data_IF_952793931744
#
_entry.id   IF_952793931744
#
_cell.length_a   1.000
_cell.length_b   1.000
_cell.length_c   1.000
_cell.angle_alpha   90.00
_cell.angle_beta   90.00
_cell.angle_gamma   90.00
#
_symmetry.space_group_name_H-M   'P 1'
#
loop_
_entity.id
_entity.type
_entity.pdbx_description
1 polymer ?
#
# COMPACT_ATOMS: atom_id res chain seq x y z
N UNK A 1 70.00 -17.35 48.94
CA UNK A 1 69.19 -16.18 49.13
C UNK A 1 68.25 -16.30 47.97
N UNK A 2 66.70 -16.63 48.53
CA UNK A 2 66.04 -17.05 47.57
C UNK A 2 64.87 -16.10 46.79
N UNK A 3 64.81 -16.03 45.56
CA UNK A 3 64.43 -15.21 44.55
C UNK A 3 62.74 -15.50 44.87
N UNK A 4 62.32 -14.00 45.20
CA UNK A 4 60.66 -13.87 45.07
C UNK A 4 59.64 -14.42 43.51
N UNK A 5 59.39 -15.37 44.10
CA UNK A 5 58.17 -15.66 42.86
C UNK A 5 56.68 -13.99 43.23
N UNK A 6 56.84 -13.87 41.23
CA UNK A 6 55.75 -12.09 41.63
C UNK A 6 54.16 -13.04 40.60
N UNK A 7 53.54 -12.85 41.72
CA UNK A 7 52.05 -13.58 41.38
C UNK A 7 51.79 -12.39 40.28
N UNK A 8 50.94 -13.50 38.71
CA UNK A 8 50.57 -13.35 38.03
C UNK A 8 48.79 -13.14 37.69
N UNK A 9 48.74 -12.12 37.96
CA UNK A 9 46.99 -11.58 38.01
C UNK A 9 46.25 -12.53 36.96
N UNK A 10 45.24 -13.11 36.98
CA UNK A 10 44.42 -13.48 36.09
C UNK A 10 43.70 -13.01 35.04
N UNK A 11 43.79 -13.23 33.87
CA UNK A 11 42.83 -12.16 33.16
C UNK A 11 41.83 -12.02 32.92
N UNK A 12 41.17 -10.95 32.45
CA UNK A 12 39.49 -11.25 32.18
C UNK A 12 39.11 -12.23 31.34
N UNK A 13 38.17 -12.76 31.64
CA UNK A 13 37.51 -14.04 31.22
C UNK A 13 37.67 -13.17 29.19
N UNK A 14 37.84 -13.93 28.31
CA UNK A 14 37.66 -13.57 27.04
C UNK A 14 35.92 -14.00 26.35
N UNK A 15 35.46 -13.12 26.75
CA UNK A 15 33.83 -13.20 25.42
C UNK A 15 34.19 -13.55 24.80
N UNK A 16 34.70 -14.84 24.34
CA UNK A 16 34.32 -15.75 22.69
C UNK A 16 32.92 -15.17 22.68
N UNK A 17 32.97 -14.75 21.32
CA UNK A 17 32.11 -14.51 20.17
C UNK A 17 30.95 -14.18 20.43
N UNK A 18 30.35 -13.32 20.81
CA UNK A 18 28.58 -12.93 19.95
C UNK A 18 28.78 -12.44 18.57
N UNK A 19 28.80 -14.16 17.66
CA UNK A 19 28.19 -13.68 16.62
C UNK A 19 27.33 -13.45 16.16
N UNK A 20 27.86 -12.11 15.88
CA UNK A 20 26.37 -11.42 14.87
C UNK A 20 25.48 -12.17 14.34
N UNK A 21 24.66 -12.69 14.74
CA UNK A 21 23.36 -13.26 14.12
C UNK A 21 23.28 -12.21 13.21
N UNK A 22 23.71 -13.09 11.91
CA UNK A 22 22.74 -12.19 10.57
C UNK A 22 21.28 -12.23 10.45
N UNK A 23 21.27 -11.13 10.64
CA UNK A 23 19.53 -10.87 10.07
C UNK A 23 19.82 -10.73 8.34
N UNK A 24 19.59 -12.34 7.83
CA UNK A 24 20.06 -12.36 6.69
C UNK A 24 17.97 -12.31 5.91
N UNK A 25 18.09 -11.17 5.63
CA UNK A 25 16.48 -10.45 4.59
C UNK A 25 16.62 -11.41 3.45
N UNK A 26 16.45 -12.82 3.69
CA UNK A 26 16.29 -13.91 2.69
C UNK A 26 15.38 -14.66 3.28
N UNK A 27 14.24 -14.86 2.70
CA UNK A 27 12.90 -16.01 2.26
C UNK A 27 12.96 -16.44 3.73
N UNK A 28 13.67 -16.49 5.09
CA UNK A 28 13.23 -17.14 5.92
C UNK A 28 11.72 -17.07 6.61
N UNK A 29 11.23 -18.20 7.34
CA UNK A 29 9.73 -17.83 7.72
C UNK A 29 9.53 -16.33 8.63
N UNK A 30 8.83 -15.26 8.05
CA UNK A 30 8.73 -14.22 9.05
C UNK A 30 8.13 -14.59 9.98
N UNK A 31 9.17 -14.18 11.48
CA UNK A 31 8.77 -14.62 12.69
C UNK A 31 8.17 -13.04 13.20
N UNK A 32 6.75 -13.08 13.12
CA UNK A 32 5.78 -12.32 13.61
C UNK A 32 5.68 -12.11 14.78
N UNK A 33 6.30 -13.03 15.79
CA UNK A 33 6.60 -12.86 17.25
C UNK A 33 7.65 -11.61 17.57
N UNK A 34 8.60 -11.46 16.38
CA UNK A 34 9.69 -10.67 17.03
C UNK A 34 9.23 -9.04 17.47
N UNK A 35 9.84 -9.19 18.76
CA UNK A 35 9.12 -7.67 19.25
C UNK A 35 9.65 -6.34 18.93
N UNK A 36 11.09 -6.94 18.42
CA UNK A 36 12.21 -5.67 17.70
C UNK A 36 11.50 -4.93 16.68
N UNK A 37 10.60 -5.86 15.74
CA UNK A 37 10.38 -6.15 14.66
C UNK A 37 9.55 -4.65 14.79
N UNK A 38 8.32 -4.77 15.59
CA UNK A 38 7.43 -4.07 16.09
C UNK A 38 7.46 -2.91 16.68
N UNK A 39 8.22 -2.88 17.53
CA UNK A 39 8.64 -1.85 17.90
C UNK A 39 9.88 -0.79 17.02
N UNK A 40 9.95 -1.33 15.70
CA UNK A 40 11.19 -0.82 14.59
C UNK A 40 9.74 -0.22 13.93
N UNK A 41 8.82 -1.05 13.61
CA UNK A 41 7.79 -0.33 12.98
C UNK A 41 6.72 0.78 13.55
N UNK A 42 6.63 0.71 14.56
CA UNK A 42 6.37 1.94 15.22
C UNK A 42 7.00 3.07 15.44
N UNK A 43 8.50 2.84 15.28
CA UNK A 43 9.29 3.77 15.38
C UNK A 43 9.53 4.77 14.64
N UNK A 44 9.76 3.90 13.69
CA UNK A 44 9.40 4.71 11.84
C UNK A 44 8.32 5.09 12.25
N UNK A 45 7.19 4.72 11.78
CA UNK A 45 6.59 5.96 12.09
C UNK A 45 6.26 6.95 12.88
N UNK A 46 6.30 7.01 14.18
CA UNK A 46 6.60 8.21 14.63
C UNK A 46 7.65 9.40 13.87
N UNK A 47 8.60 8.60 14.03
CA UNK A 47 10.06 9.40 13.40
C UNK A 47 9.27 9.77 11.58
N UNK A 48 9.03 9.25 11.05
CA UNK A 48 8.01 9.53 9.69
C UNK A 48 6.93 11.02 9.87
N UNK A 49 6.20 10.92 10.77
CA UNK A 49 5.23 11.69 10.93
C UNK A 49 6.17 12.85 11.59
N UNK A 50 6.65 12.93 12.79
CA UNK A 50 7.88 14.07 12.97
C UNK A 50 8.36 14.58 12.03
N UNK A 51 8.63 13.62 10.91
CA UNK A 51 9.93 14.35 9.72
C UNK A 51 8.37 15.25 8.49
N UNK A 52 7.02 14.69 8.66
CA UNK A 52 6.46 15.40 7.76
C UNK A 52 5.91 16.70 8.20
N UNK A 53 5.81 16.37 10.03
CA UNK A 53 5.23 17.99 10.52
C UNK A 53 6.18 19.13 10.15
N UNK A 54 7.06 18.65 9.48
CA UNK A 54 8.55 19.89 9.55
C UNK A 54 8.09 20.68 8.42
N UNK A 55 7.55 19.73 7.59
CA UNK A 55 7.60 20.36 5.72
C UNK A 55 6.06 21.29 6.43
N UNK A 56 6.40 22.09 4.93
CA UNK A 56 5.30 22.81 4.33
C UNK A 56 4.65 23.23 3.28
N UNK A 57 3.59 23.03 2.85
CA UNK A 57 3.17 23.76 1.65
C UNK A 57 3.84 22.13 0.97
N UNK A 58 3.45 21.12 1.23
CA UNK A 58 3.83 19.86 1.07
C UNK A 58 2.74 19.65 -0.78
N UNK A 59 4.10 19.50 -1.59
CA UNK A 59 3.09 18.45 -2.95
C UNK A 59 3.80 17.11 -3.17
N UNK A 60 2.99 15.86 -3.04
CA UNK A 60 3.93 14.60 -3.24
C UNK A 60 3.67 14.18 -4.54
N UNK A 61 4.79 14.40 -5.21
CA UNK A 61 4.90 13.59 -6.12
C UNK A 61 5.61 12.18 -6.15
N UNK A 62 4.39 11.31 -7.13
CA UNK A 62 4.52 9.79 -7.34
C UNK A 62 5.02 9.54 -8.98
N UNK A 63 5.46 8.83 -9.00
CA UNK A 63 5.89 7.91 -10.64
C UNK A 63 7.04 6.71 -10.79
N UNK A 64 7.43 6.45 -11.38
CA UNK A 64 8.07 5.28 -12.08
C UNK A 64 9.72 5.81 -11.41
N UNK A 65 9.85 4.81 -11.29
CA UNK A 65 12.09 4.78 -10.92
C UNK A 65 12.89 4.66 -11.84
N UNK A 66 11.83 4.01 -12.91
CA UNK A 66 12.38 3.19 -14.28
C UNK A 66 12.43 4.54 -15.56
N UNK A 67 12.14 5.61 -15.69
CA UNK A 67 11.79 6.47 -16.66
C UNK A 67 13.18 7.45 -16.49
N UNK A 68 13.73 7.00 -17.69
CA UNK A 68 15.18 7.97 -17.67
C UNK A 68 15.15 9.44 -17.98
N UNK A 69 16.47 10.42 -18.00
CA UNK A 69 16.23 11.92 -17.98
C UNK A 69 15.83 12.26 -19.34
N UNK A 70 15.97 11.50 -20.54
CA UNK A 70 15.73 11.47 -22.05
C UNK A 70 14.17 11.80 -22.64
N UNK A 71 13.19 10.84 -21.13
CA UNK A 71 11.90 10.80 -21.02
C UNK A 71 11.31 11.68 -21.31
N UNK A 72 9.97 11.99 -21.91
CA UNK A 72 9.07 12.98 -21.99
C UNK A 72 8.36 13.39 -20.44
N UNK A 73 7.93 12.38 -19.77
CA UNK A 73 7.82 12.36 -18.39
C UNK A 73 8.35 12.52 -17.21
N UNK A 74 9.80 12.40 -17.81
CA UNK A 74 10.70 12.91 -16.87
C UNK A 74 11.11 14.93 -16.96
N UNK A 75 10.52 15.17 -18.24
CA UNK A 75 11.30 16.27 -18.14
C UNK A 75 9.73 17.27 -17.90
N UNK A 76 8.80 16.77 -17.72
CA UNK A 76 7.55 17.26 -17.24
C UNK A 76 7.98 17.40 -15.75
N UNK A 77 8.35 16.57 -14.87
CA UNK A 77 8.47 15.89 -13.43
C UNK A 77 9.45 16.86 -13.45
N UNK A 78 10.53 17.25 -13.65
CA UNK A 78 11.57 18.08 -13.96
C UNK A 78 11.54 19.38 -13.82
N UNK A 79 10.20 19.89 -14.76
CA UNK A 79 9.63 21.25 -14.83
C UNK A 79 8.49 21.82 -13.84
N UNK A 80 8.15 20.94 -13.36
CA UNK A 80 6.86 20.30 -12.24
C UNK A 80 7.85 21.13 -11.04
N UNK A 81 8.64 20.23 -10.59
CA UNK A 81 9.35 20.36 -9.34
C UNK A 81 9.63 22.27 -9.62
N UNK A 82 10.86 22.52 -10.78
CA UNK A 82 11.13 24.11 -10.66
C UNK A 82 10.09 24.95 -10.58
N UNK A 83 8.87 24.71 -10.73
CA UNK A 83 6.92 25.65 -10.19
C UNK A 83 7.01 25.36 -9.22
N UNK A 84 7.11 24.06 -8.57
CA UNK A 84 7.14 24.25 -6.98
C UNK A 84 8.09 24.94 -5.97
N UNK A 85 9.06 24.65 -6.74
CA UNK A 85 10.23 25.23 -5.90
C UNK A 85 10.52 26.89 -5.94
N UNK A 86 9.69 27.81 -7.23
CA UNK A 86 9.89 29.04 -7.28
C UNK A 86 8.47 29.67 -6.73
N UNK A 87 7.50 28.81 -6.36
CA UNK A 87 6.57 29.04 -5.75
C UNK A 87 6.41 28.94 -4.62
N UNK A 88 7.05 28.51 -3.43
CA UNK A 88 7.44 28.47 -1.88
C UNK A 88 6.80 27.12 -1.78
N UNK A 89 6.48 25.96 -2.70
CA UNK A 89 6.11 24.73 -2.33
C UNK A 89 7.60 23.76 -2.02
N UNK A 90 7.06 22.72 -0.72
CA UNK A 90 8.11 21.85 -0.77
C UNK A 90 7.43 20.44 -1.39
N UNK A 91 8.57 20.40 -2.27
CA UNK A 91 8.77 19.04 -3.11
C UNK A 91 9.22 17.52 -2.14
N UNK A 92 7.54 16.37 -2.10
CA UNK A 92 8.05 15.08 -1.57
C UNK A 92 8.36 14.39 -2.24
N UNK A 93 9.38 13.43 -2.28
CA UNK A 93 9.28 12.24 -3.14
C UNK A 93 9.41 10.69 -2.37
N UNK A 94 9.23 9.75 -2.85
CA UNK A 94 10.06 8.55 -2.66
C UNK A 94 11.78 8.87 -2.80
N UNK A 95 11.90 9.67 -2.66
CA UNK A 95 14.01 10.26 -3.19
C UNK A 95 14.68 9.04 -4.09
N UNK A 96 14.51 8.07 -4.67
CA UNK A 96 14.79 7.32 -5.66
C UNK A 96 15.02 7.93 -7.33
N UNK A 97 15.33 7.20 -8.32
CA UNK A 97 15.61 7.64 -9.39
C UNK A 97 14.31 7.91 -10.12
N UNK A 98 14.63 8.29 -11.53
CA UNK A 98 13.52 8.47 -12.65
C UNK A 98 12.33 9.85 -11.92
N UNK A 99 11.38 9.33 -11.79
CA UNK A 99 10.24 10.35 -11.65
C UNK A 99 10.82 11.31 -10.35
N UNK A 100 10.63 10.62 -9.26
CA UNK A 100 11.34 11.08 -7.97
C UNK A 100 12.40 12.42 -7.77
N UNK A 101 13.66 11.37 -8.55
CA UNK A 101 14.73 12.58 -9.17
C UNK A 101 14.40 13.71 -9.88
N UNK A 102 13.60 13.77 -11.06
CA UNK A 102 13.23 14.43 -11.29
C UNK A 102 13.27 16.07 -10.88
N UNK A 103 11.52 15.25 -10.30
CA UNK A 103 11.19 16.49 -9.76
C UNK A 103 11.61 17.28 -7.86
N UNK A 104 12.32 16.31 -7.48
CA UNK A 104 13.33 16.49 -6.22
C UNK A 104 14.72 17.63 -7.02
N UNK A 105 14.81 17.33 -8.14
CA UNK A 105 15.92 18.06 -9.47
C UNK A 105 15.65 19.21 -9.79
N UNK A 106 14.23 19.29 -10.10
CA UNK A 106 13.74 20.85 -10.54
C UNK A 106 13.39 21.73 -9.21
N UNK A 107 13.14 20.99 -8.06
CA UNK A 107 12.70 22.00 -7.18
C UNK A 107 14.28 22.63 -6.36
N UNK A 108 15.28 21.63 -6.47
CA UNK A 108 16.76 22.41 -5.96
C UNK A 108 17.41 23.41 -6.94
N UNK A 109 17.15 22.77 -8.16
CA UNK A 109 18.19 23.96 -9.03
C UNK A 109 17.54 25.00 -9.73
N UNK A 110 16.29 25.64 -8.41
CA UNK A 110 15.42 27.14 -8.01
C UNK A 110 15.54 27.71 -7.04
N UNK A 111 16.71 26.55 -6.05
CA UNK A 111 16.87 26.66 -4.82
C UNK A 111 15.79 26.52 -3.80
N UNK A 112 14.42 25.83 -4.41
CA UNK A 112 13.82 25.38 -3.74
C UNK A 112 13.43 24.15 -2.43
N UNK A 113 12.30 24.22 -1.63
CA UNK A 113 12.58 22.72 -0.87
C UNK A 113 12.03 21.11 -1.08
N UNK A 114 13.28 20.59 -0.99
CA UNK A 114 13.28 19.10 -1.88
C UNK A 114 13.23 18.06 -0.90
N UNK A 115 12.27 16.94 -0.44
CA UNK A 115 12.10 16.06 0.83
C UNK A 115 12.41 14.76 0.06
N UNK A 116 13.03 13.70 0.78
CA UNK A 116 12.53 12.01 0.50
C UNK A 116 12.33 11.22 1.42
N UNK A 117 11.17 10.55 1.14
CA UNK A 117 10.88 9.65 2.20
C UNK A 117 11.84 8.22 1.50
N UNK A 118 12.95 7.74 2.09
CA UNK A 118 13.84 6.73 1.37
C UNK A 118 13.52 5.62 2.20
N UNK A 119 14.08 4.62 1.41
CA UNK A 119 14.04 3.24 1.84
C UNK A 119 15.66 2.36 1.98
N UNK A 120 16.11 1.94 3.74
CA UNK A 120 17.65 1.52 3.96
C UNK A 120 17.43 0.04 3.14
N UNK A 121 17.79 0.29 1.46
CA UNK A 121 18.63 -1.17 1.57
C UNK A 121 19.89 -1.80 1.66
N UNK A 122 20.56 -3.19 1.96
CA UNK A 122 21.51 -3.29 2.20
C UNK A 122 22.39 -3.00 1.21
N UNK A 123 21.99 -2.96 -0.33
CA UNK A 123 22.46 -2.93 -1.13
C UNK A 123 21.92 -1.81 -2.51
N UNK A 124 22.02 -0.75 -2.82
CA UNK A 124 21.50 -0.11 -3.65
C UNK A 124 20.44 0.88 -4.04
N UNK A 125 19.77 1.54 -2.70
CA UNK A 125 19.46 2.78 -2.79
C UNK A 125 19.67 4.00 -2.50
N UNK A 126 19.97 4.13 -3.63
CA UNK A 126 21.29 6.05 -2.91
C UNK A 126 19.71 7.31 -2.87
N UNK A 127 20.01 7.98 -2.03
CA UNK A 127 19.47 8.72 -2.23
C UNK A 127 19.93 9.88 -2.91
N UNK A 128 18.40 10.28 -3.89
CA UNK A 128 19.05 10.96 -5.25
C UNK A 128 19.40 12.34 -4.62
N UNK A 129 20.68 12.52 -5.19
CA UNK A 129 21.71 14.05 -5.13
C UNK A 129 20.84 15.39 -4.60
N UNK A 130 19.61 15.47 -5.39
CA UNK A 130 18.81 16.93 -4.94
C UNK A 130 17.49 16.56 -3.65
N UNK A 131 17.83 15.83 -2.96
CA UNK A 131 16.64 15.42 -1.91
C UNK A 131 17.53 16.44 -0.89
N UNK A 132 16.83 17.82 -0.52
CA UNK A 132 17.75 18.30 0.84
C UNK A 132 17.45 18.00 2.21
N UNK A 133 16.12 17.63 2.26
CA UNK A 133 15.89 16.80 3.53
C UNK A 133 15.47 15.58 3.26
N UNK A 134 15.82 14.55 4.08
CA UNK A 134 15.42 13.26 3.99
C UNK A 134 14.68 12.29 5.16
N UNK A 135 14.27 11.08 5.37
CA UNK A 135 13.99 9.82 6.65
C UNK A 135 14.16 9.08 5.60
N UNK A 136 14.35 8.11 6.23
CA UNK A 136 15.18 6.36 5.96
C UNK A 136 14.30 5.64 6.95
N UNK A 137 13.17 4.89 6.11
CA UNK A 137 13.07 3.51 6.74
C UNK A 137 13.64 1.97 6.34
N UNK A 138 13.08 1.34 7.29
CA UNK A 138 13.70 -0.20 7.31
C UNK A 138 12.67 -0.95 6.31
N UNK A 139 11.00 -0.37 6.70
CA UNK A 139 10.16 -1.45 6.18
C UNK A 139 9.39 -0.78 4.78
N UNK A 140 9.21 -1.39 3.74
CA UNK A 140 8.53 -0.55 2.41
C UNK A 140 7.10 -0.12 3.09
N UNK A 141 6.35 -0.79 3.76
CA UNK A 141 5.15 -0.38 4.03
C UNK A 141 5.15 0.70 5.00
N UNK A 142 6.41 0.93 6.05
CA UNK A 142 6.29 2.40 6.78
C UNK A 142 6.66 3.79 6.60
N UNK A 143 7.36 3.18 4.92
CA UNK A 143 8.04 4.26 3.97
C UNK A 143 6.54 4.85 3.30
N UNK A 144 5.90 3.55 3.18
CA UNK A 144 4.51 4.20 1.88
C UNK A 144 3.59 4.86 2.70
N UNK A 145 3.20 4.30 4.45
CA UNK A 145 2.26 4.81 4.95
C UNK A 145 2.09 6.65 4.98
N UNK A 146 4.10 6.88 5.21
CA UNK A 146 4.30 8.33 4.66
C UNK A 146 4.37 8.88 3.58
N UNK A 147 4.41 8.09 2.57
CA UNK A 147 4.54 8.55 1.06
C UNK A 147 2.84 9.07 0.84
N UNK A 148 1.62 8.43 1.23
CA UNK A 148 0.58 8.23 1.06
C UNK A 148 -0.19 9.22 2.01
N UNK A 149 0.72 9.82 3.33
CA UNK A 149 0.22 10.70 4.09
C UNK A 149 -0.71 11.61 3.84
N UNK A 150 -1.36 12.25 4.21
CA UNK A 150 -2.53 13.45 3.83
C UNK A 150 -1.33 14.48 3.31
N UNK A 151 -1.23 15.71 2.20
CA UNK A 151 -1.07 16.44 2.31
C UNK A 151 -1.27 17.86 1.55
N UNK A 152 -1.06 18.52 0.83
CA UNK A 152 -1.87 19.94 0.34
C UNK A 152 -2.20 19.43 -0.99
N UNK A 153 -1.26 18.71 -1.92
CA UNK A 153 -1.98 17.84 -3.62
C UNK A 153 -1.15 17.11 -3.74
N UNK A 154 -1.88 15.74 -4.48
CA UNK A 154 -1.06 14.33 -4.96
C UNK A 154 -0.70 14.78 -6.49
N UNK A 155 0.31 14.69 -7.10
CA UNK A 155 0.85 14.52 -8.44
C UNK A 155 1.18 12.78 -8.75
N UNK A 156 0.67 12.55 -9.62
CA UNK A 156 0.91 11.02 -10.37
C UNK A 156 1.18 11.16 -11.72
N UNK A 157 2.13 10.70 -11.97
CA UNK A 157 3.07 10.74 -13.68
C UNK A 157 2.87 9.00 -13.55
N UNK A 158 3.19 9.05 -14.58
CA UNK A 158 3.31 7.26 -15.18
C UNK A 158 4.31 5.97 -14.44
N UNK A 159 3.68 5.69 -14.33
CA UNK A 159 4.13 4.21 -12.80
C UNK A 159 3.64 3.23 -13.27
N UNK A 160 4.76 2.10 -12.26
CA UNK A 160 4.51 0.67 -12.17
C UNK A 160 3.42 0.23 -11.12
N UNK A 161 3.58 -0.85 -10.80
CA UNK A 161 2.52 -1.24 -9.78
C UNK A 161 2.82 -0.71 -8.56
N UNK A 162 3.51 -0.05 -7.90
CA UNK A 162 4.00 0.55 -6.52
C UNK A 162 3.41 1.88 -7.02
N UNK A 163 3.53 2.62 -7.95
CA UNK A 163 2.53 3.86 -8.23
C UNK A 163 1.16 3.55 -8.35
N UNK A 164 0.82 2.19 -8.62
CA UNK A 164 -0.89 2.64 -9.04
C UNK A 164 -0.90 1.84 -7.21
N UNK A 165 -0.49 0.90 -6.42
CA UNK A 165 -0.63 0.96 -5.61
C UNK A 165 -0.99 2.46 -4.60
N UNK A 166 0.27 3.53 -4.36
CA UNK A 166 0.10 4.17 -3.72
C UNK A 166 -0.99 5.30 -4.89
N UNK A 167 -1.35 5.37 -5.55
CA UNK A 167 -2.63 5.79 -6.02
C UNK A 167 -3.81 5.43 -5.84
N UNK A 168 -4.34 4.45 -5.45
CA UNK A 168 -5.58 3.89 -5.14
C UNK A 168 -5.30 3.61 -3.54
N UNK A 169 -4.73 3.72 -3.49
CA UNK A 169 -4.69 3.96 -1.21
C UNK A 169 -5.12 5.26 -1.16
N UNK A 170 -4.48 6.31 -1.66
CA UNK A 170 -4.49 7.67 -1.82
C UNK A 170 -6.33 7.75 -2.02
N UNK A 171 -7.00 7.39 -3.35
CA UNK A 171 -8.04 7.92 -3.18
C UNK A 171 -9.24 7.06 -2.54
N UNK A 172 -8.87 5.59 -1.98
CA UNK A 172 -9.50 4.68 -1.28
C UNK A 172 -9.52 5.55 -0.06
N UNK A 173 -8.32 6.19 0.65
CA UNK A 173 -8.79 6.67 1.77
C UNK A 173 -9.66 8.07 1.67
N UNK A 174 -9.01 8.84 0.82
CA UNK A 174 -10.10 9.41 0.47
C UNK A 174 -11.72 9.35 0.33
N UNK A 175 -11.98 8.72 -0.53
CA UNK A 175 -13.16 7.98 -0.70
C UNK A 175 -13.68 7.80 0.74
N UNK A 176 -13.05 6.80 1.57
CA UNK A 176 -13.38 6.17 3.29
C UNK A 176 -13.80 7.30 4.23
N UNK A 177 -12.88 8.40 3.61
CA UNK A 177 -12.82 9.78 4.90
C UNK A 177 -12.08 9.21 5.71
N UNK A 178 -10.81 8.90 5.43
CA UNK A 178 -9.48 8.43 6.17
C UNK A 178 -8.86 8.99 6.06
N UNK A 179 -9.01 10.12 4.98
CA UNK A 179 -7.68 11.08 4.28
C UNK A 179 -8.87 12.36 4.18
N UNK A 180 -8.91 13.92 4.12
CA UNK A 180 -9.20 15.20 3.86
C UNK A 180 -9.15 15.18 2.45
N UNK A 181 -9.87 15.40 2.03
CA UNK A 181 -10.43 15.63 -0.31
C UNK A 181 -8.70 16.50 -0.26
N UNK A 182 -7.89 16.02 -1.33
CA UNK A 182 -6.40 16.89 -1.52
C UNK A 182 -7.07 16.99 -3.41
N UNK A 183 -6.37 17.68 -4.18
CA UNK A 183 -6.12 17.89 -5.29
C UNK A 183 -5.53 16.56 -5.80
N UNK A 184 -6.34 15.74 -6.83
CA UNK A 184 -5.81 14.65 -7.54
C UNK A 184 -5.20 15.00 -8.72
N UNK A 185 -4.18 15.52 -9.42
CA UNK A 185 -3.30 15.69 -10.80
C UNK A 185 -2.44 14.47 -11.24
N UNK A 186 -2.99 13.84 -12.26
CA UNK A 186 -2.67 12.75 -12.89
C UNK A 186 -2.23 13.37 -14.31
N UNK A 187 -0.45 13.29 -14.43
CA UNK A 187 0.15 13.41 -15.62
C UNK A 187 0.08 12.54 -16.43
N UNK A 188 -0.03 13.17 -17.72
CA UNK A 188 0.28 11.95 -18.68
C UNK A 188 -1.29 11.59 -19.46
N UNK A 189 -2.04 12.17 -20.21
CA UNK A 189 -3.27 11.63 -20.82
C UNK A 189 -3.02 9.69 -21.37
N UNK A 190 -2.16 9.72 -22.11
CA UNK A 190 -2.44 8.29 -22.51
C UNK A 190 -2.55 7.28 -21.61
N UNK A 191 -1.86 7.59 -20.23
CA UNK A 191 -1.55 6.72 -19.01
C UNK A 191 -2.65 6.42 -18.69
N UNK A 192 -3.38 7.92 -18.13
CA UNK A 192 -4.28 7.48 -17.32
C UNK A 192 -5.79 7.41 -17.81
N UNK A 193 -6.03 7.84 -18.79
CA UNK A 193 -7.21 7.99 -19.95
C UNK A 193 -7.63 6.19 -19.97
N UNK A 194 -7.00 5.21 -20.03
CA UNK A 194 -7.23 3.75 -20.27
C UNK A 194 -7.90 3.21 -18.88
N UNK A 195 -7.49 3.39 -17.53
CA UNK A 195 -7.14 3.10 -16.43
C UNK A 195 -9.01 3.78 -16.27
N UNK A 196 -8.63 5.29 -16.33
CA UNK A 196 -10.26 5.85 -16.22
C UNK A 196 -11.42 5.26 -16.55
N UNK A 197 -10.92 5.32 -17.58
CA UNK A 197 -11.93 4.31 -18.75
C UNK A 197 -12.40 2.98 -18.32
N UNK A 198 -11.66 2.12 -17.73
CA UNK A 198 -12.02 1.21 -17.14
C UNK A 198 -12.52 1.32 -16.61
N UNK A 199 -11.93 2.64 -14.79
CA UNK A 199 -13.24 2.78 -13.69
C UNK A 199 -14.85 2.60 -14.22
N UNK A 200 -14.55 3.78 -15.26
CA UNK A 200 -16.11 4.45 -15.30
C UNK A 200 -16.89 3.39 -16.02
N UNK A 201 -16.55 2.22 -16.77
CA UNK A 201 -17.16 1.21 -17.50
C UNK A 201 -17.19 0.07 -16.98
N UNK A 202 -16.63 -0.52 -15.72
CA UNK A 202 -16.35 -1.23 -15.04
C UNK A 202 -17.11 -1.23 -13.62
N UNK A 203 -16.17 -0.57 -13.10
CA UNK A 203 -16.20 -0.23 -11.57
C UNK A 203 -17.51 0.73 -11.38
N UNK A 204 -17.43 1.63 -11.54
CA UNK A 204 -19.15 2.61 -12.16
C UNK A 204 -20.13 2.04 -12.67
N UNK A 205 -19.89 1.91 -13.53
CA UNK A 205 -21.16 1.50 -14.47
C UNK A 205 -21.58 -0.42 -14.50
N UNK A 206 -20.61 -0.94 -14.16
CA UNK A 206 -21.65 -2.70 -14.26
C UNK A 206 -21.01 -3.29 -12.94
N UNK A 207 -20.66 -3.06 -11.88
CA UNK A 207 -20.81 -3.56 -10.85
C UNK A 207 -20.87 -2.67 -9.85
N UNK A 208 -21.38 -1.12 -9.74
CA UNK A 208 -21.64 -0.47 -9.18
C UNK A 208 -20.61 -0.20 -7.47
N UNK A 209 -19.23 -0.54 -7.65
CA UNK A 209 -18.39 -0.44 -7.01
C UNK A 209 -18.15 1.44 -6.47
N UNK A 210 -17.99 1.55 -7.38
CA UNK A 210 -17.82 2.93 -7.64
C UNK A 210 -18.81 4.33 -8.15
N UNK A 211 -18.90 5.45 -7.53
CA UNK A 211 -19.60 6.36 -8.51
C UNK A 211 -18.85 7.27 -8.68
N UNK A 212 -19.73 8.27 -9.95
CA UNK A 212 -18.80 9.23 -10.77
C UNK A 212 -18.24 10.23 -10.08
N UNK A 213 -18.34 10.74 -8.67
CA UNK A 213 -18.20 11.88 -7.51
C UNK A 213 -16.91 11.38 -7.48
N UNK A 214 -16.51 10.28 -7.09
CA UNK A 214 -15.23 9.67 -6.52
C UNK A 214 -14.10 9.93 -7.53
N UNK A 215 -14.69 9.99 -8.84
CA UNK A 215 -13.32 10.19 -9.51
C UNK A 215 -13.37 11.51 -10.97
N UNK A 216 -14.64 12.42 -9.91
CA UNK A 216 -14.95 13.83 -10.92
C UNK A 216 -14.20 15.09 -10.60
N UNK A 217 -13.52 14.59 -9.03
CA UNK A 217 -11.79 15.57 -9.08
C UNK A 217 -11.23 15.58 -9.92
N UNK A 218 -10.52 14.31 -10.14
CA UNK A 218 -9.60 14.05 -10.64
C UNK A 218 -8.72 14.98 -12.10
N UNK A 219 -7.93 15.36 -12.51
CA UNK A 219 -7.66 15.64 -13.53
C UNK A 219 -6.48 15.51 -14.25
N UNK A 220 -6.88 15.16 -15.48
CA UNK A 220 -5.80 14.70 -16.53
C UNK A 220 -4.88 15.77 -16.86
N UNK A 221 -3.55 16.22 -17.07
CA UNK A 221 -3.06 17.00 -17.57
C UNK A 221 -1.79 16.39 -18.34
N UNK A 222 -0.81 17.08 -19.25
CA UNK A 222 0.41 16.56 -19.93
C UNK A 222 1.22 17.34 -19.74
N UNK A 223 0.91 18.71 -18.84
CA UNK A 223 2.18 19.59 -18.89
C UNK A 223 2.46 19.81 -17.33
N UNK A 224 3.71 20.68 -17.10
CA UNK A 224 4.00 21.09 -15.59
C UNK A 224 2.82 22.29 -15.19
N UNK A 225 3.00 22.68 -16.30
CA UNK A 225 1.93 24.22 -15.93
C UNK A 225 0.56 23.98 -15.61
N UNK A 226 0.13 23.37 -16.34
CA UNK A 226 -1.32 23.03 -15.70
C UNK A 226 -1.61 22.21 -14.95
N UNK A 227 -0.27 21.31 -14.30
CA UNK A 227 -0.49 20.81 -12.92
C UNK A 227 -0.18 21.67 -11.75
N UNK A 228 0.58 22.45 -12.27
CA UNK A 228 0.71 23.48 -11.20
C UNK A 228 -0.31 24.54 -10.72
N UNK A 229 -1.20 24.69 -12.18
CA UNK A 229 -2.32 25.67 -12.25
C UNK A 229 -3.46 25.07 -11.58
N UNK A 230 -3.35 24.22 -11.27
CA UNK A 230 -4.62 23.13 -10.08
C UNK A 230 -4.54 23.15 -9.00
N UNK A 231 -2.74 23.31 -8.42
CA UNK A 231 -2.58 23.24 -7.17
C UNK A 231 -1.78 24.22 -6.63
N UNK A 232 -1.72 25.71 -6.92
CA UNK A 232 -0.82 26.86 -6.78
C UNK A 232 -1.71 27.27 -5.83
N UNK A 233 -3.56 26.92 -5.52
CA UNK A 233 -3.87 27.48 -4.47
C UNK A 233 -4.12 26.71 -3.19
N UNK A 234 -3.44 25.82 -3.18
CA UNK A 234 -3.55 24.73 -1.64
C UNK A 234 -2.91 24.95 -0.92
N UNK A 235 -2.86 25.64 0.26
CA UNK A 235 -2.63 26.00 1.61
C UNK A 235 -2.50 24.63 2.71
N UNK A 236 -1.62 25.12 2.97
CA UNK A 236 -1.30 23.73 4.63
C UNK A 236 -2.90 23.97 5.59
N UNK A 237 -2.90 22.59 5.90
CA UNK A 237 -3.85 22.73 6.35
C UNK A 237 -3.86 22.53 7.96
N UNK A 238 -4.50 23.30 8.85
CA UNK A 238 -4.55 23.30 9.71
C UNK A 238 -4.06 21.69 10.64
N UNK A 239 -3.22 21.63 11.37
CA UNK A 239 -2.69 19.97 12.20
C UNK A 239 -4.15 19.89 12.59
N UNK A 240 -4.53 18.47 12.45
CA UNK A 240 -5.81 18.15 12.19
C UNK A 240 -6.35 17.47 13.70
N UNK A 241 -5.43 17.88 15.13
CA UNK A 241 -5.38 17.95 16.34
C UNK A 241 -6.55 18.46 17.18
N UNK A 242 -7.62 19.59 16.40
CA UNK A 242 -8.15 20.69 16.58
C UNK A 242 -9.22 19.52 16.81
N UNK A 243 -9.60 19.02 18.74
CA UNK A 243 -10.96 19.12 19.29
C UNK A 243 -12.32 18.66 18.88
N UNK A 244 -12.31 17.47 17.73
CA UNK A 244 -12.98 17.11 17.31
C UNK A 244 -13.59 15.54 18.07
N UNK A 245 -14.26 15.17 18.74
CA UNK A 245 -14.67 14.22 19.84
C UNK A 245 -15.74 12.97 18.59
N UNK A 246 -15.73 13.25 17.87
CA UNK A 246 -16.09 12.22 16.67
C UNK A 246 -15.07 11.83 15.42
N UNK A 247 -13.50 12.78 16.03
CA UNK A 247 -12.24 12.06 15.26
C UNK A 247 -11.72 10.71 16.03
N UNK A 248 -12.05 9.30 15.44
CA UNK A 248 -11.41 8.52 16.34
C UNK A 248 -9.69 8.07 15.98
N UNK A 249 -9.39 9.26 15.54
CA UNK A 249 -7.59 9.38 15.71
C UNK A 249 -7.50 10.08 16.76
N UNK A 250 -8.36 11.37 16.66
CA UNK A 250 -8.18 12.65 17.68
C UNK A 250 -8.97 12.65 18.90
N UNK A 251 -10.02 11.49 19.44
CA UNK A 251 -11.18 11.64 20.56
C UNK A 251 -10.30 12.14 21.93
N UNK A 252 -9.26 11.53 22.28
CA UNK A 252 -8.87 11.76 23.52
C UNK A 252 -7.68 12.08 23.49
N UNK A 253 -7.14 13.31 22.73
CA UNK A 253 -5.99 14.49 23.24
C UNK A 253 -4.59 14.12 23.58
N UNK A 254 -3.59 13.19 23.19
CA UNK A 254 -2.14 13.27 22.87
C UNK A 254 -1.50 12.18 21.56
N UNK A 255 -0.63 12.57 21.29
CA UNK A 255 0.08 12.12 19.94
C UNK A 255 0.81 10.44 20.72
N UNK A 256 0.26 10.60 21.91
CA UNK A 256 0.70 9.11 22.63
C UNK A 256 -0.16 8.22 22.53
N UNK A 257 -1.30 8.47 22.42
CA UNK A 257 -2.72 7.26 22.22
C UNK A 257 -2.92 6.67 21.28
N UNK A 258 -2.64 7.39 19.72
CA UNK A 258 -2.19 6.89 18.98
C UNK A 258 -1.57 5.92 18.42
N UNK A 259 -0.31 6.18 19.14
CA UNK A 259 1.04 5.03 18.65
C UNK A 259 1.06 4.30 19.93
N UNK A 260 0.26 4.16 20.76
CA UNK A 260 -0.27 3.14 22.00
C UNK A 260 -1.40 2.03 21.08
N UNK A 261 -2.10 2.43 20.56
CA UNK A 261 -2.98 1.85 19.48
C UNK A 261 -2.49 0.79 18.16
N UNK A 262 -1.49 1.82 17.49
CA UNK A 262 -0.92 1.17 16.71
C UNK A 262 -0.40 0.25 16.90
N UNK A 263 0.69 0.12 17.58
CA UNK A 263 1.23 -0.89 18.68
C UNK A 263 0.59 -2.41 19.03
N UNK A 264 -0.54 -1.50 19.70
CA UNK A 264 -1.95 -2.76 20.03
C UNK A 264 -2.39 -3.34 18.60
N UNK A 265 -2.87 -3.12 17.76
CA UNK A 265 -3.56 -3.10 16.51
C UNK A 265 -2.11 -4.57 15.95
N UNK A 266 -0.98 -3.76 15.72
CA UNK A 266 0.29 -4.53 15.43
C UNK A 266 0.60 -6.33 16.08
N UNK A 267 1.05 -5.76 17.34
CA UNK A 267 1.07 -7.35 17.93
C UNK A 267 -0.38 -7.80 18.18
N UNK A 268 -1.61 -7.63 17.94
CA UNK A 268 -2.54 -8.52 17.53
C UNK A 268 -2.64 -8.70 17.04
N UNK A 269 -2.40 -7.96 15.40
CA UNK A 269 -2.39 -8.82 13.96
C UNK A 269 -1.97 -9.62 13.90
N UNK A 270 -0.34 -9.44 14.08
CA UNK A 270 1.06 -10.70 14.63
C UNK A 270 0.43 -11.47 15.24
N UNK A 271 -0.16 -11.37 16.21
CA UNK A 271 -0.46 -12.87 16.92
C UNK A 271 -1.52 -13.86 16.28
N UNK A 272 -2.60 -12.51 15.21
CA UNK A 272 -3.78 -13.07 15.03
C UNK A 272 -3.04 -13.91 13.89
N UNK A 273 -1.86 -13.36 13.30
CA UNK A 273 -1.66 -14.16 11.86
C UNK A 273 -0.87 -15.52 12.12
N UNK A 274 -0.13 -15.69 13.55
CA UNK A 274 0.32 -16.87 13.85
C UNK A 274 -0.63 -18.29 13.58
N UNK A 275 -1.87 -17.66 14.23
CA UNK A 275 -3.19 -18.83 14.36
C UNK A 275 -3.80 -19.29 13.03
N UNK A 276 -3.32 -18.61 11.58
CA UNK A 276 -3.80 -18.73 10.31
C UNK A 276 -3.09 -19.40 9.77
N UNK A 277 -3.73 -21.05 9.16
CA UNK A 277 -3.02 -21.98 8.76
C UNK A 277 -3.50 -22.13 7.13
N UNK A 278 -2.58 -22.65 5.97
CA UNK A 278 -3.28 -22.57 4.62
C UNK A 278 -4.24 -22.07 4.35
N UNK A 279 -4.52 -20.74 4.62
CA UNK A 279 -5.24 -19.90 3.93
C UNK A 279 -5.25 -19.26 2.64
N UNK A 280 -6.66 -18.61 2.01
CA UNK A 280 -6.81 -18.27 0.52
C UNK A 280 -7.14 -16.79 1.10
N UNK A 281 -6.70 -16.19 0.50
CA UNK A 281 -6.79 -14.54 0.49
C UNK A 281 -8.24 -14.25 -0.63
N UNK A 282 -9.34 -13.88 -0.35
CA UNK A 282 -10.74 -13.14 -1.09
C UNK A 282 -10.54 -11.71 -0.78
N UNK A 283 -10.89 -10.87 -2.08
CA UNK A 283 -11.28 -9.71 -1.97
C UNK A 283 -11.87 -9.55 -3.22
N UNK A 284 -13.18 -8.29 -3.25
CA UNK A 284 -14.18 -8.01 -3.76
C UNK A 284 -15.03 -6.97 -3.11
N UNK A 285 -15.65 -6.13 -4.29
CA UNK A 285 -16.89 -5.53 -3.79
C UNK A 285 -17.90 -6.00 -3.06
N UNK A 286 -18.29 -4.94 -1.97
CA UNK A 286 -19.70 -4.74 -1.30
C UNK A 286 -20.99 -4.89 -2.25
N UNK A 287 -20.54 -4.40 -3.09
CA UNK A 287 -22.03 -3.59 -4.23
C UNK A 287 -22.66 -5.53 -5.00
N UNK A 288 -22.14 -6.29 -5.22
CA UNK A 288 -22.56 -7.60 -5.32
C UNK A 288 -23.45 -8.09 -4.24
N UNK A 289 -24.40 -8.27 -5.09
CA UNK A 289 -25.37 -8.50 -3.75
C UNK A 289 -25.85 -10.00 -4.08
N UNK A 290 -26.77 -10.77 -3.42
CA UNK A 290 -27.36 -11.87 -3.52
C UNK A 290 -28.25 -12.07 -4.69
N UNK A 291 -28.51 -13.38 -4.95
CA UNK A 291 -29.08 -12.74 -6.85
C UNK A 291 -27.89 -12.59 -8.14
N UNK A 292 -26.95 -12.54 -7.15
CA UNK A 292 -25.73 -11.89 -9.01
C UNK A 292 -25.05 -13.34 -9.23
N UNK A 293 -24.89 -13.34 -10.13
CA UNK A 293 -23.85 -14.48 -10.88
C UNK A 293 -22.80 -14.30 -10.22
N UNK A 294 -21.41 -13.06 -9.62
CA UNK A 294 -20.70 -13.30 -9.25
C UNK A 294 -21.10 -13.81 -7.86
N UNK A 295 -21.93 -13.00 -6.94
CA UNK A 295 -22.18 -13.72 -5.45
C UNK A 295 -22.57 -15.44 -5.45
N UNK A 296 -23.09 -15.71 -6.61
CA UNK A 296 -23.22 -17.34 -6.79
C UNK A 296 -22.08 -17.75 -6.62
N UNK A 297 -21.02 -17.67 -7.82
CA UNK A 297 -19.41 -17.94 -7.93
C UNK A 297 -18.67 -17.71 -6.75
N UNK A 298 -18.78 -16.32 -6.23
CA UNK A 298 -17.87 -16.42 -4.73
C UNK A 298 -18.59 -17.00 -3.68
N UNK A 299 -19.76 -17.32 -3.50
CA UNK A 299 -20.04 -18.38 -2.62
C UNK A 299 -19.64 -20.43 -2.80
N UNK A 300 -19.96 -20.60 -4.15
CA UNK A 300 -19.27 -21.28 -5.06
C UNK A 300 -17.72 -21.80 -4.24
N UNK A 301 -16.67 -20.86 -4.68
CA UNK A 301 -15.10 -20.26 -4.24
C UNK A 301 -15.02 -20.72 -2.71
N UNK A 302 -15.93 -20.55 -1.68
CA UNK A 302 -16.08 -20.29 -0.62
C UNK A 302 -16.07 -21.96 0.20
N UNK A 303 -17.26 -22.56 -0.76
CA UNK A 303 -17.81 -24.09 -0.73
C UNK A 303 -16.93 -25.00 -1.59
N UNK A 304 -15.65 -24.49 -2.14
CA UNK A 304 -14.93 -25.25 -2.39
C UNK A 304 -13.31 -25.05 -1.79
N UNK A 305 -13.45 -23.78 -0.73
CA UNK A 305 -12.01 -23.83 -0.43
C UNK A 305 -12.15 -24.36 0.60
N UNK A 306 -13.14 -24.39 1.49
CA UNK A 306 -13.65 -25.43 2.97
C UNK A 306 -13.48 -26.16 2.72
N UNK A 307 -13.76 -27.34 0.95
CA UNK A 307 -14.24 -29.00 1.35
C UNK A 307 -12.50 -29.24 0.99
N UNK A 308 -11.47 -28.58 0.03
CA UNK A 308 -9.92 -28.64 0.12
C UNK A 308 -9.57 -27.86 1.00
N UNK A 309 -9.90 -28.01 2.40
CA UNK A 309 -9.24 -27.59 3.91
C UNK A 309 -8.76 -25.94 4.23
N UNK A 310 -9.13 -25.57 3.14
CA UNK A 310 -8.40 -23.93 3.04
C UNK A 310 -9.38 -22.86 4.07
N UNK A 311 -8.63 -22.28 4.92
CA UNK A 311 -9.37 -21.42 5.57
C UNK A 311 -9.21 -20.09 4.37
N UNK A 312 -10.58 -19.65 4.51
CA UNK A 312 -11.06 -18.37 3.76
C UNK A 312 -10.60 -16.89 4.69
N UNK A 313 -9.83 -15.87 4.02
CA UNK A 313 -9.47 -14.64 4.58
C UNK A 313 -10.06 -13.85 3.64
N UNK A 314 -11.22 -12.66 4.53
CA UNK A 314 -11.69 -11.68 4.04
C UNK A 314 -11.38 -10.73 4.70
N UNK A 315 -11.77 -9.52 3.82
CA UNK A 315 -12.44 -8.10 4.81
C UNK A 315 -13.56 -8.07 5.88
N UNK A 316 -14.52 -9.43 5.84
CA UNK A 316 -15.38 -9.49 6.80
C UNK A 316 -16.68 -8.72 6.42
N UNK A 317 -16.86 -7.79 5.26
CA UNK A 317 -18.07 -7.25 5.47
C UNK A 317 -19.23 -7.86 4.56
N UNK A 318 -19.97 -7.29 3.83
CA UNK A 318 -21.15 -7.57 2.73
C UNK A 318 -20.65 -8.11 1.14
N UNK A 319 -21.53 -8.95 1.10
CA UNK A 319 -21.31 -8.77 -1.21
C UNK A 319 -20.62 -9.88 -1.71
N UNK A 320 -19.68 -9.64 -2.23
CA UNK A 320 -18.65 -10.61 -2.33
C UNK A 320 -17.87 -11.81 -1.12
N UNK A 321 -17.51 -10.79 -0.79
CA UNK A 321 -16.85 -11.55 0.58
C UNK A 321 -17.56 -12.09 1.72
N UNK A 322 -18.88 -11.64 1.89
CA UNK A 322 -19.80 -12.51 2.60
C UNK A 322 -20.12 -13.70 2.09
N UNK A 323 -20.99 -13.66 0.55
CA UNK A 323 -21.09 -14.90 -0.08
C UNK A 323 -19.62 -15.90 0.25
N UNK A 324 -18.58 -15.73 -0.14
CA UNK A 324 -17.20 -16.36 0.27
C UNK A 324 -17.23 -17.11 2.01
N UNK A 325 -17.50 -16.02 2.59
CA UNK A 325 -17.30 -17.05 4.17
C UNK A 325 -18.86 -17.33 4.34
N UNK A 326 -19.43 -17.36 3.84
CA UNK A 326 -21.30 -17.83 3.80
C UNK A 326 -20.96 -19.43 2.78
N UNK A 327 -20.24 -19.66 2.22
CA UNK A 327 -19.89 -20.50 1.65
C UNK A 327 -18.69 -21.38 1.80
N UNK A 328 -17.82 -20.92 2.74
CA UNK A 328 -16.92 -21.66 3.36
C UNK A 328 -18.19 -22.26 4.56
N UNK A 329 -18.35 -21.21 5.53
CA UNK A 329 -18.92 -21.46 6.86
C UNK A 329 -20.07 -22.41 6.66
N UNK A 330 -20.71 -22.27 5.39
CA UNK A 330 -22.33 -23.62 5.83
C UNK A 330 -21.73 -24.84 5.33
N UNK A 331 -20.27 -24.70 4.67
CA UNK A 331 -19.54 -26.53 4.46
C UNK A 331 -18.75 -26.94 5.80
N UNK A 332 -18.21 -26.43 6.61
CA UNK A 332 -17.64 -25.99 8.03
C UNK A 332 -16.02 -26.23 7.61
N UNK A 333 -16.40 -25.37 6.63
CA UNK A 333 -15.20 -24.46 7.01
C UNK A 333 -15.01 -23.03 7.62
N UNK A 334 -13.37 -23.07 8.25
CA UNK A 334 -12.94 -21.55 8.76
C UNK A 334 -13.04 -20.63 7.90
N UNK A 335 -13.76 -19.50 8.59
CA UNK A 335 -13.86 -18.01 7.68
C UNK A 335 -13.58 -17.13 8.77
N UNK A 336 -12.28 -16.03 7.81
CA UNK A 336 -11.78 -15.29 8.63
C UNK A 336 -12.21 -13.76 8.40
N UNK A 337 -12.36 -12.99 8.82
CA UNK A 337 -12.68 -11.11 8.93
C UNK A 337 -12.08 -10.63 8.99
N UNK A 338 -11.34 -9.61 8.76
CA UNK A 338 -10.34 -8.62 8.96
C UNK A 338 -10.81 -7.26 8.56
N UNK A 339 -12.17 -6.91 9.46
CA UNK A 339 -12.52 -5.28 9.44
C UNK A 339 -11.60 -4.50 9.87
N UNK A 340 -12.80 -3.26 8.77
CA UNK A 340 -11.99 -1.94 9.78
C UNK A 340 -13.21 -0.79 10.10
N UNK A 341 -12.68 -0.34 11.19
CA UNK A 341 -13.70 0.39 12.17
C UNK A 341 -13.91 1.65 11.02
N UNK A 342 -15.27 1.59 10.74
CA UNK A 342 -15.88 2.70 9.85
C UNK A 342 -17.16 3.17 10.08
N UNK A 343 -17.41 5.06 11.13
CA UNK A 343 -18.13 5.19 11.58
C UNK A 343 -18.52 4.57 12.88
N UNK A 344 -17.54 4.08 13.57
CA UNK A 344 -17.51 3.61 14.74
C UNK A 344 -18.28 1.78 14.81
N UNK A 345 -18.33 1.39 14.00
CA UNK A 345 -19.18 0.64 13.87
C UNK A 345 -18.35 -0.71 12.76
N UNK A 346 -18.42 -1.97 13.39
CA UNK A 346 -18.00 -3.38 12.67
C UNK A 346 -18.92 -3.78 12.00
N UNK A 347 -18.52 -3.75 10.67
CA UNK A 347 -19.54 -4.10 9.61
C UNK A 347 -19.21 -6.01 8.96
N UNK A 348 -19.23 -6.52 9.96
CA UNK A 348 -18.86 -8.49 10.13
C UNK A 348 -19.89 -8.87 10.07
N UNK A 349 -19.82 -9.66 8.62
CA UNK A 349 -20.98 -10.51 8.34
C UNK A 349 -21.31 -12.08 9.25
N UNK A 350 -22.93 -12.15 9.16
CA UNK A 350 -22.84 -13.25 10.04
C UNK A 350 -22.54 -15.03 9.73
N UNK A 351 -21.41 -15.08 8.71
CA UNK A 351 -20.41 -16.15 8.69
C UNK A 351 -19.05 -15.71 8.64
N UNK A 352 -18.76 -15.19 9.40
CA UNK A 352 -17.19 -15.13 9.88
C UNK A 352 -17.03 -15.66 10.85
N UNK A 353 -15.99 -16.84 11.41
CA UNK A 353 -15.83 -17.18 12.22
C UNK A 353 -14.76 -16.66 13.27
N UNK A 354 -14.29 -16.06 12.42
CA UNK A 354 -12.76 -15.42 13.86
C UNK A 354 -12.79 -14.25 12.75
N UNK A 355 -12.25 -13.11 13.90
CA UNK A 355 -12.39 -11.51 12.94
C UNK A 355 -11.48 -10.68 13.57
N UNK A 356 -10.39 -9.74 13.33
CA UNK A 356 -9.89 -8.83 13.88
C UNK A 356 -9.81 -7.77 13.27
N UNK A 357 -10.33 -6.74 14.01
CA UNK A 357 -11.21 -5.54 13.74
C UNK A 357 -10.06 -4.04 13.65
N UNK A 358 -9.54 -3.21 13.21
CA UNK A 358 -8.52 -2.23 12.72
C UNK A 358 -9.12 -0.77 12.96
N UNK A 359 -8.58 -0.10 13.17
CA UNK A 359 -8.95 1.47 13.41
C UNK A 359 -7.86 2.09 12.09
N UNK A 360 -6.50 1.96 12.07
CA UNK A 360 -5.97 2.03 11.17
C UNK A 360 -5.38 0.76 9.68
N UNK A 361 -6.30 1.66 8.40
CA UNK A 361 -6.02 1.07 7.63
C UNK A 361 -5.25 0.69 7.02
N UNK A 362 -3.92 1.30 7.33
CA UNK A 362 -2.54 0.50 7.19
C UNK A 362 -1.95 -0.38 7.75
N UNK A 363 -2.66 -0.99 9.24
CA UNK A 363 -2.50 -1.89 10.02
C UNK A 363 -3.05 -2.93 9.37
N UNK A 364 -4.41 -2.67 8.78
CA UNK A 364 -5.54 -3.98 8.24
C UNK A 364 -4.89 -4.32 7.25
N UNK A 365 -3.99 -3.47 6.66
CA UNK A 365 -3.63 -3.56 4.86
C UNK A 365 -2.15 -4.70 5.01
N UNK A 366 -1.71 -4.14 5.73
CA UNK A 366 -0.07 -5.08 6.29
C UNK A 366 -1.08 -6.14 6.93
N UNK A 367 -1.83 -6.73 7.73
CA UNK A 367 -2.52 -8.39 7.85
C UNK A 367 -2.61 -8.88 6.91
N UNK A 368 -3.75 -8.14 6.03
CA UNK A 368 -4.80 -8.38 4.68
C UNK A 368 -3.86 -9.23 3.55
N UNK A 369 -2.82 -8.65 3.23
CA UNK A 369 -1.56 -8.83 2.27
C UNK A 369 -0.46 -9.68 3.50
N UNK A 370 -0.79 -10.15 4.16
CA UNK A 370 0.26 -11.61 4.71
C UNK A 370 -0.02 -12.55 3.61
N UNK A 371 1.29 -12.85 3.56
CA UNK A 371 1.66 -14.40 2.59
C UNK A 371 0.42 -15.30 2.66
N UNK A 372 -0.62 -15.59 1.57
CA UNK A 372 -1.18 -16.60 1.42
C UNK A 372 -0.91 -17.85 0.39
N UNK A 373 -2.08 -18.67 0.51
CA UNK A 373 -1.43 -19.79 -0.47
C UNK A 373 -2.19 -19.28 -1.97
N UNK A 374 -3.04 -18.09 -2.16
CA UNK A 374 -3.68 -17.48 -3.32
C UNK A 374 -3.66 -16.13 -2.76
N UNK A 375 -4.40 -15.48 -3.79
CA UNK A 375 -4.85 -14.08 -3.53
C UNK A 375 -6.00 -14.31 -4.83
N UNK A 376 -7.38 -14.21 -4.33
CA UNK A 376 -8.25 -14.04 -5.39
C UNK A 376 -9.13 -13.08 -5.03
N UNK A 377 -8.78 -12.02 -6.28
CA UNK A 377 -9.89 -10.75 -7.12
C UNK A 377 -11.49 -10.82 -7.34
N UNK A 378 -12.43 -10.52 -6.99
CA UNK A 378 -13.57 -10.16 -7.77
C UNK A 378 -13.62 -9.13 -8.08
N UNK A 379 -14.59 -8.59 -8.87
CA UNK A 379 -14.55 -7.33 -9.43
C UNK A 379 -14.46 -6.42 -8.49
N UNK A 380 -14.04 -5.19 -8.16
CA UNK A 380 -14.11 -4.33 -7.52
C UNK A 380 -14.02 -2.77 -7.81
N UNK A 381 -13.64 -2.15 -6.80
CA UNK A 381 -13.42 -0.68 -6.95
C UNK A 381 -12.01 -0.41 -6.48
N UNK A 382 -11.59 1.06 -5.78
CA UNK A 382 -10.61 1.45 -5.31
C UNK A 382 -9.51 0.63 -3.83
N UNK A 383 -10.67 0.55 -2.90
CA UNK A 383 -10.34 -0.85 -2.10
C UNK A 383 -10.02 -2.25 -2.86
N UNK A 384 -10.51 -2.82 -3.79
CA UNK A 384 -10.02 -3.89 -4.07
C UNK A 384 -8.89 -3.96 -5.18
N UNK A 385 -8.16 -2.42 -6.12
CA UNK A 385 -6.96 -2.37 -6.85
C UNK A 385 -5.91 -1.86 -5.82
N UNK A 386 -6.22 -1.47 -4.67
CA UNK A 386 -5.14 -1.08 -4.21
C UNK A 386 -4.53 -2.20 -2.96
N UNK A 387 -5.20 -3.32 -3.19
CA UNK A 387 -4.93 -4.53 -2.72
C UNK A 387 -4.21 -5.36 -3.52
N UNK A 388 -4.71 -5.20 -4.82
CA UNK A 388 -4.25 -5.91 -5.73
C UNK A 388 -2.75 -5.51 -6.32
N UNK A 389 -2.70 -4.38 -6.43
CA UNK A 389 -1.69 -3.54 -7.05
C UNK A 389 -0.27 -3.92 -5.45
N UNK A 390 -0.91 -3.65 -4.30
CA UNK A 390 -0.06 -3.95 -3.41
C UNK A 390 0.68 -5.60 -3.59
N UNK A 391 -0.49 -6.33 -3.83
CA UNK A 391 0.26 -7.66 -3.76
C UNK A 391 1.11 -8.08 -4.92
N UNK A 392 1.01 -7.26 -6.45
CA UNK A 392 1.88 -7.26 -7.16
C UNK A 392 3.12 -6.48 -6.56
N UNK A 393 3.02 -5.31 -6.26
CA UNK A 393 4.42 -4.79 -6.12
C UNK A 393 5.06 -5.48 -5.02
N UNK A 394 4.70 -6.02 -4.20
CA UNK A 394 5.16 -7.33 -3.09
C UNK A 394 5.72 -8.35 -3.56
N UNK A 395 4.94 -9.05 -4.63
CA UNK A 395 5.57 -9.73 -5.67
C UNK A 395 7.02 -9.44 -6.72
N UNK A 396 6.83 -8.46 -7.20
CA UNK A 396 7.69 -7.81 -8.09
C UNK A 396 9.07 -7.44 -7.09
N UNK A 397 8.43 -6.73 -6.03
CA UNK A 397 9.95 -6.26 -5.05
C UNK A 397 10.34 -7.45 -4.48
N UNK A 398 10.20 -9.06 -4.63
CA UNK A 398 10.41 -9.94 -3.66
C UNK A 398 10.26 -10.07 -2.29
N UNK A 399 9.52 -9.29 -1.69
CA UNK A 399 8.89 -8.94 -0.30
C UNK A 399 8.06 -9.87 0.00
N UNK A 400 7.53 -10.65 -0.91
CA UNK A 400 6.49 -11.56 -0.88
C UNK A 400 7.03 -12.55 -1.78
N UNK A 401 6.84 -13.97 -0.92
CA UNK A 401 6.95 -15.46 -2.27
C UNK A 401 6.33 -15.45 -3.74
N UNK A 402 6.44 -15.62 -4.52
CA UNK A 402 5.47 -15.60 -5.06
C UNK A 402 4.94 -16.76 -5.26
N UNK A 403 3.24 -15.67 -5.59
CA UNK A 403 2.02 -16.94 -5.18
C UNK A 403 1.18 -16.46 -6.59
N UNK A 404 0.52 -17.40 -6.02
CA UNK A 404 -0.73 -17.19 -7.14
C UNK A 404 -1.86 -16.25 -7.29
N UNK A 405 -1.96 -15.42 -7.82
CA UNK A 405 -2.81 -14.24 -7.88
C UNK A 405 -4.09 -14.43 -8.85
N UNK A 406 -5.12 -14.96 -8.51
CA UNK A 406 -6.09 -14.67 -9.86
C UNK A 406 -7.09 -13.84 -9.66
N UNK A 407 -7.94 -13.36 -10.80
CA UNK A 407 -8.47 -12.26 -11.07
C UNK A 407 -10.11 -12.95 -11.34
N UNK A 408 -11.02 -13.27 -10.98
CA UNK A 408 -12.26 -13.43 -11.23
C UNK A 408 -13.16 -12.32 -12.35
N UNK A 409 -13.68 -13.43 -13.06
CA UNK A 409 -14.53 -12.40 -14.24
C UNK A 409 -13.15 -11.85 -15.61
N UNK A 410 -13.37 -12.11 -16.83
CA UNK A 410 -12.66 -11.62 -17.80
C UNK A 410 -13.29 -10.51 -18.07
N UNK A 411 -14.48 -10.85 -18.46
CA UNK A 411 -14.97 -9.64 -18.97
C UNK A 411 -14.85 -8.27 -18.51
N UNK A 412 -14.71 -8.28 -17.01
CA UNK A 412 -14.43 -7.05 -16.12
C UNK A 412 -13.15 -7.16 -16.15
N UNK A 413 -11.61 -7.87 -16.07
CA UNK A 413 -10.48 -7.23 -15.74
C UNK A 413 -10.14 -7.12 -17.23
N UNK A 414 -10.52 -7.69 -18.06
CA UNK A 414 -9.90 -7.91 -19.30
C UNK A 414 -9.16 -6.60 -19.58
N UNK A 415 -9.98 -4.81 -19.81
CA UNK A 415 -9.45 -3.95 -19.85
C UNK A 415 -8.15 -3.57 -19.01
N UNK A 416 -8.46 -3.74 -17.49
CA UNK A 416 -7.56 -3.68 -16.79
C UNK A 416 -6.29 -4.61 -17.31
N UNK A 417 -5.65 -5.32 -17.63
CA UNK A 417 -4.94 -6.19 -17.95
C UNK A 417 -4.61 -5.97 -19.37
N UNK A 418 -5.37 -5.56 -20.10
CA UNK A 418 -4.31 -4.75 -21.38
C UNK A 418 -3.99 -3.66 -21.35
N UNK A 419 -4.38 -2.67 -19.84
CA UNK A 419 -3.67 -1.70 -19.18
C UNK A 419 -2.01 -1.61 -18.71
N UNK A 420 -2.15 -3.11 -18.47
CA UNK A 420 -1.06 -3.43 -17.48
C UNK A 420 0.03 -4.37 -18.42
N UNK A 421 -0.16 -4.37 -19.61
CA UNK A 421 0.71 -5.05 -20.50
C UNK A 421 1.22 -3.76 -21.31
N UNK A 422 0.35 -2.87 -21.34
CA UNK A 422 1.08 -1.23 -21.68
C UNK A 422 2.25 -0.80 -20.89
N UNK A 423 1.71 -0.74 -19.55
CA UNK A 423 2.73 -0.96 -18.78
C UNK A 423 4.19 -1.30 -19.27
N UNK A 424 4.07 -2.42 -19.64
CA UNK A 424 5.50 -3.17 -20.09
C UNK A 424 6.05 -3.12 -21.61
N UNK A 425 5.30 -2.92 -22.87
CA UNK A 425 5.58 -2.52 -23.58
C UNK A 425 5.71 -1.31 -24.26
N UNK A 426 4.73 -0.13 -23.87
CA UNK A 426 4.55 1.33 -24.23
C UNK A 426 5.31 2.30 -23.07
N UNK A 427 4.84 1.85 -21.76
CA UNK A 427 5.86 2.82 -20.75
C UNK A 427 6.85 2.61 -19.99
N UNK A 428 7.30 0.81 -19.83
CA UNK A 428 8.40 0.41 -19.88
C UNK A 428 8.48 0.77 -18.18
N UNK A 429 7.55 0.54 -17.12
CA UNK A 429 7.31 0.92 -15.95
C UNK A 429 7.62 -0.22 -15.20
N UNK A 430 7.28 -1.23 -15.73
CA UNK A 430 7.13 -2.66 -15.05
C UNK A 430 8.12 -3.82 -15.73
N UNK A 431 8.55 -4.83 -15.51
CA UNK A 431 9.50 -5.54 -16.18
C UNK A 431 8.57 -7.27 -17.05
N UNK A 432 9.01 -7.48 -17.93
CA UNK A 432 8.25 -9.10 -18.27
C UNK A 432 7.48 -10.10 -17.36
N UNK A 433 8.49 -10.08 -16.70
CA UNK A 433 8.03 -11.30 -15.80
C UNK A 433 6.78 -10.61 -14.98
N UNK A 434 6.64 -9.10 -14.68
CA UNK A 434 4.85 -9.06 -14.11
C UNK A 434 4.02 -9.10 -14.67
N UNK A 435 3.89 -9.44 -15.94
CA UNK A 435 2.51 -9.87 -16.88
C UNK A 435 1.87 -11.12 -16.71
N UNK A 436 3.10 -12.11 -15.61
CA UNK A 436 2.91 -13.21 -15.56
C UNK A 436 2.56 -13.40 -14.39
N UNK A 437 1.87 -12.18 -13.18
CA UNK A 437 1.30 -12.71 -12.05
C UNK A 437 -0.11 -12.56 -12.00
N UNK A 438 -0.96 -12.12 -13.47
CA UNK A 438 -2.43 -12.11 -12.92
C UNK A 438 -2.67 -13.28 -13.79
N UNK A 439 -3.72 -14.08 -13.05
CA UNK A 439 -4.46 -15.16 -13.90
C UNK A 439 -5.56 -15.10 -13.83
N UNK A 440 -6.56 -14.70 -15.07
CA UNK A 440 -7.82 -14.40 -15.39
C UNK A 440 -8.41 -15.76 -15.49
N UNK A 441 -9.43 -16.08 -14.42
CA UNK A 441 -10.73 -17.39 -14.53
C UNK A 441 -12.04 -16.89 -14.52
N UNK A 442 -12.89 -18.15 -15.05
CA UNK A 442 -14.00 -17.84 -14.89
C UNK A 442 -15.11 -18.51 -14.22
N UNK A 443 -14.02 -19.58 -13.97
CA UNK A 443 -14.65 -20.48 -13.05
C UNK A 443 -14.07 -20.50 -11.57
N UNK A 444 -14.51 -20.81 -10.33
CA UNK A 444 -14.11 -20.87 -9.45
C UNK A 444 -12.99 -22.42 -9.31
N UNK A 445 -13.70 -23.22 -9.96
CA UNK A 445 -12.72 -24.34 -9.58
C UNK A 445 -11.12 -24.42 -10.15
N UNK A 446 -11.18 -23.43 -11.27
CA UNK A 446 -9.34 -23.05 -11.61
C UNK A 446 -8.72 -22.81 -10.24
N UNK A 447 -9.04 -22.41 -9.05
CA UNK A 447 -8.49 -21.98 -8.56
C UNK A 447 -8.12 -22.81 -7.76
N UNK A 448 -8.92 -24.29 -7.01
CA UNK A 448 -8.69 -24.76 -6.82
C UNK A 448 -7.16 -25.94 -7.10
N UNK A 449 -7.87 -25.88 -8.64
CA UNK A 449 -6.64 -26.77 -9.49
C UNK A 449 -5.45 -26.60 -9.36
N UNK A 450 -4.95 -25.41 -8.67
CA UNK A 450 -3.62 -24.56 -8.61
C UNK A 450 -3.12 -24.51 -7.22
N UNK A 451 -4.02 -24.74 -6.32
CA UNK A 451 -3.59 -24.83 -4.87
C UNK A 451 -3.13 -26.22 -4.51
#
# INVERSE_FOLDING_TARGET
MPSRIKSAKPSPPVISSLSSSHFETTGAAVNYRDSWRIFRIVTEIVEGYQFLSTLEREVIVLGSARLPPNNKYYKVALELGRLLGKNGFTTVTGGGPGIMEAANRGAFEVGGESAGLNIQLPMEQRVNPYVKKATSFYYFFTRKVMLTSPGNAFVFFPGGFGTLDEFFEVVDYMNLGFMDSAPIVLVGTEFWKPLVSFLRTKAIKEVHSLEEKHIANWRIVDTADEAFELIKNSSDRPNVCDNNPNNPLCADGSTDWRVFRILSELVQGFEFLTTIKHNVTVLGTKSLLPGTPHYAAAYKLGKLLAQAHHTVLTGGGSGVVEAVNKGAFENGGESIGLALHINNHDRLNAYVTKSLSFFFPFVRKLIVTSPSKAFVFFPGGFGTLHQLFEVLTLIETEKMPSVPVFVYDKMFWQPLVEYVHQLFVEFKTISQVDETFIRVIDSPNDVISQL
#
